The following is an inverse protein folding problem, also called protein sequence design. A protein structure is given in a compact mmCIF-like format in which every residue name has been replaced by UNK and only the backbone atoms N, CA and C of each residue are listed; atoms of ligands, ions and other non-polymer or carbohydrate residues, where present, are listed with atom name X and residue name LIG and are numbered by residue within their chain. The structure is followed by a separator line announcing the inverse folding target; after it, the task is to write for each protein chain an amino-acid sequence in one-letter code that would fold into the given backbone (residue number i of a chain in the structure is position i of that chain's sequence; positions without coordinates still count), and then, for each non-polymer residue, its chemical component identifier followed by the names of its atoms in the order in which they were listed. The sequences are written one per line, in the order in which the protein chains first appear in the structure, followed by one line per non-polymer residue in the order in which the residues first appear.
data_IF_196794255168
#
_entry.id   IF_196794255168
#
_cell.length_a   1.000
_cell.length_b   1.000
_cell.length_c   1.000
_cell.angle_alpha   90.00
_cell.angle_beta   90.00
_cell.angle_gamma   90.00
#
_symmetry.space_group_name_H-M   'P 1'
#
loop_
_entity.id
_entity.type
_entity.pdbx_description
1 polymer ?
2 polymer ?
3 non-polymer ?
4 non-polymer ?
5 water ?
#
# COMPACT_ATOMS: atom_id res chain seq x y z
N UNK A 1 2.90 1.29 32.96
CA UNK A 1 1.59 0.67 33.17
C UNK A 1 1.59 -0.81 32.77
N UNK A 2 0.79 -1.60 33.47
CA UNK A 2 0.72 -3.05 33.28
C UNK A 2 -0.73 -3.47 33.08
N UNK A 3 -0.94 -4.45 32.20
CA UNK A 3 -2.28 -4.91 31.84
C UNK A 3 -2.22 -6.39 31.51
N UNK A 4 -3.37 -7.06 31.58
CA UNK A 4 -3.53 -8.42 31.05
C UNK A 4 -4.12 -8.31 29.65
N UNK A 5 -3.44 -8.91 28.68
CA UNK A 5 -3.76 -8.74 27.28
C UNK A 5 -3.86 -10.11 26.61
N UNK A 6 -4.60 -10.15 25.52
CA UNK A 6 -4.80 -11.38 24.75
C UNK A 6 -3.75 -11.48 23.66
N UNK A 7 -3.20 -12.69 23.50
CA UNK A 7 -2.24 -12.92 22.42
C UNK A 7 -2.87 -12.63 21.06
N UNK A 8 -2.11 -11.96 20.20
CA UNK A 8 -2.63 -11.59 18.88
C UNK A 8 -2.89 -12.79 17.99
N UNK A 9 -2.01 -13.79 18.04
CA UNK A 9 -2.14 -14.98 17.21
C UNK A 9 -2.39 -16.20 18.09
N UNK A 10 -3.02 -17.21 17.52
CA UNK A 10 -3.30 -18.45 18.21
C UNK A 10 -4.62 -18.41 18.95
N UNK A 11 -4.87 -19.44 19.77
CA UNK A 11 -6.11 -19.46 20.56
C UNK A 11 -6.12 -18.34 21.58
N UNK A 12 -7.30 -18.12 22.17
CA UNK A 12 -7.45 -17.01 23.08
C UNK A 12 -6.70 -17.29 24.38
N UNK A 13 -5.45 -16.83 24.44
CA UNK A 13 -4.58 -17.05 25.59
C UNK A 13 -4.17 -15.69 26.15
N UNK A 14 -4.30 -15.54 27.46
CA UNK A 14 -4.01 -14.29 28.14
C UNK A 14 -2.56 -14.26 28.62
N UNK A 15 -2.02 -13.04 28.72
CA UNK A 15 -0.65 -12.83 29.17
C UNK A 15 -0.57 -11.46 29.85
N UNK A 16 -0.01 -11.42 31.05
CA UNK A 16 0.22 -10.16 31.72
C UNK A 16 1.41 -9.45 31.08
N UNK A 17 1.19 -8.20 30.64
CA UNK A 17 2.23 -7.44 29.95
C UNK A 17 2.44 -6.13 30.69
N UNK A 18 3.66 -5.61 30.61
CA UNK A 18 4.04 -4.40 31.30
C UNK A 18 4.84 -3.50 30.37
N UNK A 19 4.47 -2.23 30.28
CA UNK A 19 5.08 -1.33 29.32
C UNK A 19 5.31 0.05 29.93
N UNK A 20 6.29 0.75 29.37
CA UNK A 20 6.76 2.03 29.90
C UNK A 20 7.24 2.91 28.76
N UNK A 21 7.55 4.17 29.11
CA UNK A 21 7.99 5.19 28.17
C UNK A 21 6.97 5.40 27.05
N UNK A 22 5.71 5.58 27.42
CA UNK A 22 4.62 5.73 26.46
C UNK A 22 4.65 7.14 25.88
N UNK A 23 4.80 7.24 24.55
CA UNK A 23 4.87 8.51 23.86
C UNK A 23 3.94 8.50 22.66
N UNK A 24 3.19 9.59 22.49
CA UNK A 24 2.30 9.71 21.33
C UNK A 24 3.14 9.84 20.08
N UNK A 25 2.83 9.01 19.08
CA UNK A 25 3.50 9.09 17.79
C UNK A 25 2.56 9.77 16.80
N UNK A 26 1.26 9.60 17.00
CA UNK A 26 0.27 10.21 16.14
C UNK A 26 -1.10 10.29 16.76
N UNK A 27 -1.76 11.43 16.59
CA UNK A 27 -3.11 11.67 17.07
C UNK A 27 -4.11 11.56 15.93
N UNK A 28 -5.36 11.95 16.20
CA UNK A 28 -6.40 11.98 15.19
C UNK A 28 -7.64 11.20 15.58
N UNK A 29 -8.77 11.52 14.95
CA UNK A 29 -10.00 10.79 15.23
C UNK A 29 -9.97 9.36 14.70
N UNK A 30 -9.00 9.03 13.84
CA UNK A 30 -8.81 7.65 13.39
C UNK A 30 -8.16 6.76 14.45
N UNK A 31 -7.96 7.32 15.63
CA UNK A 31 -7.28 6.65 16.72
C UNK A 31 -6.02 7.38 17.14
N UNK A 32 -5.45 6.89 18.23
CA UNK A 32 -4.21 7.43 18.79
C UNK A 32 -3.16 6.34 18.73
N UNK A 33 -1.99 6.66 18.20
CA UNK A 33 -0.89 5.71 18.06
C UNK A 33 0.24 6.09 19.00
N UNK A 34 0.52 5.22 19.96
CA UNK A 34 1.61 5.38 20.90
C UNK A 34 2.77 4.44 20.57
N UNK A 35 3.93 4.76 21.12
CA UNK A 35 5.08 3.87 21.17
C UNK A 35 5.48 3.66 22.62
N UNK A 36 5.83 2.42 22.97
CA UNK A 36 6.22 2.09 24.34
C UNK A 36 7.21 0.93 24.32
N UNK A 37 7.77 0.63 25.48
CA UNK A 37 8.73 -0.46 25.64
C UNK A 37 8.18 -1.49 26.60
N UNK A 38 8.28 -2.76 26.23
CA UNK A 38 7.83 -3.85 27.10
C UNK A 38 8.94 -4.31 28.06
N UNK A 42 12.93 -6.49 27.01
CA UNK A 42 12.34 -5.15 26.98
C UNK A 42 12.36 -4.55 25.57
N UNK A 43 11.30 -4.78 24.79
CA UNK A 43 11.27 -4.41 23.39
C UNK A 43 10.35 -3.22 23.15
N UNK A 44 10.74 -2.39 22.18
CA UNK A 44 9.87 -1.29 21.76
C UNK A 44 8.65 -1.85 21.04
N UNK A 45 7.49 -1.25 21.29
CA UNK A 45 6.24 -1.66 20.64
C UNK A 45 5.41 -0.44 20.27
N UNK A 46 4.47 -0.66 19.35
CA UNK A 46 3.48 0.32 18.97
C UNK A 46 2.13 -0.11 19.51
N UNK A 47 1.37 0.85 20.01
CA UNK A 47 0.02 0.58 20.53
C UNK A 47 -0.95 1.55 19.86
N UNK A 48 -1.96 1.01 19.20
CA UNK A 48 -3.02 1.80 18.61
C UNK A 48 -4.25 1.70 19.51
N UNK A 49 -4.69 2.83 20.03
CA UNK A 49 -5.89 2.93 20.87
C UNK A 49 -6.98 3.57 20.03
N UNK A 50 -8.10 2.86 19.84
CA UNK A 50 -9.21 3.36 19.03
C UNK A 50 -10.52 3.16 19.77
N UNK A 51 -11.41 4.14 19.65
CA UNK A 51 -12.77 3.99 20.14
C UNK A 51 -13.47 2.88 19.35
N UNK A 52 -14.22 2.04 20.06
CA UNK A 52 -14.91 0.92 19.44
C UNK A 52 -16.34 0.85 19.95
N UNK A 53 -17.30 0.82 19.03
CA UNK A 53 -18.68 0.50 19.38
C UNK A 53 -18.74 -0.93 19.92
N UNK A 54 -19.18 -1.08 21.17
CA UNK A 54 -19.19 -2.40 21.82
C UNK A 54 -20.10 -3.38 21.09
N UNK A 55 -21.10 -2.89 20.35
CA UNK A 55 -22.07 -3.76 19.71
C UNK A 55 -21.54 -4.46 18.48
N UNK A 56 -20.37 -4.06 17.97
CA UNK A 56 -19.85 -4.61 16.73
C UNK A 56 -18.38 -4.99 16.92
N UNK A 57 -17.93 -5.94 16.10
CA UNK A 57 -16.53 -6.32 16.07
C UNK A 57 -15.68 -5.17 15.53
N UNK A 58 -14.41 -5.16 15.91
CA UNK A 58 -13.47 -4.21 15.34
C UNK A 58 -12.91 -4.77 14.04
N UNK A 59 -13.12 -4.04 12.94
CA UNK A 59 -12.78 -4.53 11.61
C UNK A 59 -11.27 -4.75 11.48
N UNK A 60 -10.47 -3.81 11.98
CA UNK A 60 -9.02 -3.96 11.93
C UNK A 60 -8.58 -5.20 12.70
N UNK A 61 -9.15 -5.42 13.90
CA UNK A 61 -8.76 -6.59 14.69
C UNK A 61 -9.07 -7.90 13.98
N UNK A 62 -10.24 -8.00 13.35
CA UNK A 62 -10.60 -9.25 12.68
C UNK A 62 -9.68 -9.53 11.50
N UNK A 63 -9.30 -8.50 10.75
CA UNK A 63 -8.40 -8.69 9.62
C UNK A 63 -7.03 -9.16 10.09
N UNK A 64 -6.49 -8.50 11.11
CA UNK A 64 -5.15 -8.88 11.58
C UNK A 64 -5.14 -10.28 12.16
N UNK A 65 -6.16 -10.66 12.92
CA UNK A 65 -6.20 -12.00 13.49
C UNK A 65 -6.29 -13.07 12.42
N UNK A 66 -6.60 -12.69 11.18
CA UNK A 66 -6.74 -13.61 10.06
C UNK A 66 -5.54 -13.61 9.11
N UNK A 67 -4.64 -12.64 9.21
CA UNK A 67 -3.45 -12.63 8.36
C UNK A 67 -2.23 -13.16 9.12
N UNK A 68 -1.39 -13.91 8.41
CA UNK A 68 -0.17 -14.48 8.99
C UNK A 68 0.82 -14.65 7.84
N UNK A 69 1.76 -13.72 7.75
CA UNK A 69 2.67 -13.62 6.63
C UNK A 69 3.89 -12.83 7.08
N UNK A 70 5.06 -13.24 6.59
CA UNK A 70 6.31 -12.57 6.97
C UNK A 70 6.39 -11.11 6.48
N UNK A 71 5.50 -10.67 5.59
CA UNK A 71 5.52 -9.29 5.11
C UNK A 71 4.33 -8.47 5.61
N UNK A 72 3.66 -8.94 6.66
CA UNK A 72 2.59 -8.22 7.35
C UNK A 72 2.99 -8.00 8.79
N UNK A 73 2.75 -6.79 9.30
CA UNK A 73 3.08 -6.48 10.69
C UNK A 73 2.33 -7.42 11.61
N UNK A 74 3.00 -7.86 12.68
CA UNK A 74 2.42 -8.79 13.64
C UNK A 74 1.63 -8.07 14.71
N UNK A 75 0.42 -8.55 14.97
CA UNK A 75 -0.31 -8.16 16.17
C UNK A 75 0.20 -8.99 17.34
N UNK A 76 0.93 -8.36 18.26
CA UNK A 76 1.51 -9.09 19.39
C UNK A 76 0.45 -9.39 20.44
N UNK A 77 -0.23 -8.35 20.93
CA UNK A 77 -1.35 -8.50 21.86
C UNK A 77 -2.42 -7.46 21.56
N UNK A 78 -3.58 -7.64 22.18
CA UNK A 78 -4.61 -6.61 22.20
C UNK A 78 -5.35 -6.69 23.51
N UNK A 79 -5.91 -5.56 23.93
CA UNK A 79 -6.67 -5.49 25.17
C UNK A 79 -7.64 -4.34 25.09
N UNK A 80 -8.68 -4.39 25.92
CA UNK A 80 -9.70 -3.34 25.91
C UNK A 80 -9.52 -2.41 27.10
N UNK A 81 -10.07 -1.21 26.96
CA UNK A 81 -10.02 -0.18 27.98
C UNK A 81 -11.32 0.59 27.95
N UNK A 82 -11.62 1.26 29.06
CA UNK A 82 -12.78 2.13 29.13
C UNK A 82 -12.34 3.50 29.58
N UNK A 83 -13.27 4.44 29.48
CA UNK A 83 -13.13 5.73 30.13
C UNK A 83 -14.44 6.48 30.05
N UNK A 84 -14.92 7.04 31.15
CA UNK A 84 -16.21 7.74 31.19
C UNK A 84 -17.32 6.91 30.55
N UNK A 87 -20.66 3.70 27.98
CA UNK A 87 -20.41 2.67 26.98
C UNK A 87 -19.18 3.01 26.15
N UNK A 88 -18.30 3.84 26.70
CA UNK A 88 -17.10 4.26 26.00
C UNK A 88 -16.04 3.17 26.12
N UNK A 89 -15.76 2.50 25.00
CA UNK A 89 -14.87 1.34 24.94
C UNK A 89 -13.74 1.64 23.96
N UNK A 90 -12.51 1.31 24.36
CA UNK A 90 -11.35 1.47 23.52
C UNK A 90 -10.67 0.13 23.30
N UNK A 91 -10.34 -0.18 22.06
CA UNK A 91 -9.51 -1.33 21.73
C UNK A 91 -8.07 -0.88 21.59
N UNK A 92 -7.16 -1.67 22.15
CA UNK A 92 -5.73 -1.38 22.12
C UNK A 92 -5.03 -2.50 21.37
N UNK A 93 -4.41 -2.16 20.25
CA UNK A 93 -3.66 -3.13 19.45
C UNK A 93 -2.18 -2.92 19.71
N UNK A 94 -1.52 -3.94 20.25
CA UNK A 94 -0.09 -3.89 20.51
C UNK A 94 0.60 -4.57 19.34
N UNK A 95 1.35 -3.79 18.59
CA UNK A 95 1.94 -4.25 17.34
C UNK A 95 3.45 -4.29 17.42
N UNK A 96 4.02 -5.21 16.66
CA UNK A 96 5.46 -5.31 16.52
C UNK A 96 6.02 -3.99 16.02
N UNK A 97 7.09 -3.52 16.66
CA UNK A 97 7.69 -2.23 16.31
C UNK A 97 8.82 -2.46 15.32
N UNK A 98 8.82 -1.67 14.24
CA UNK A 98 9.85 -1.74 13.21
C UNK A 98 10.46 -0.34 13.11
N UNK A 99 11.78 -0.20 13.19
CA UNK A 99 12.38 1.13 13.41
C UNK A 99 12.05 2.18 12.35
N UNK A 100 11.89 1.78 11.09
CA UNK A 100 11.82 2.75 10.00
C UNK A 100 10.60 2.49 9.12
N UNK A 101 10.30 3.47 8.27
CA UNK A 101 9.32 3.31 7.21
C UNK A 101 9.98 3.63 5.88
N UNK A 102 9.33 3.20 4.79
CA UNK A 102 9.81 3.56 3.47
C UNK A 102 9.79 5.08 3.31
N UNK A 103 8.77 5.73 3.88
CA UNK A 103 8.70 7.19 3.86
C UNK A 103 9.89 7.83 4.56
N UNK A 104 10.23 7.34 5.76
CA UNK A 104 11.35 7.96 6.47
C UNK A 104 12.64 7.76 5.70
N UNK A 105 12.85 6.56 5.15
CA UNK A 105 14.06 6.29 4.39
C UNK A 105 14.12 7.17 3.16
N UNK A 106 13.01 7.26 2.42
CA UNK A 106 12.98 8.10 1.23
C UNK A 106 13.34 9.53 1.59
N UNK A 107 12.84 10.02 2.73
CA UNK A 107 13.06 11.43 3.02
C UNK A 107 14.51 11.68 3.39
N UNK A 108 15.13 10.71 4.11
CA UNK A 108 16.57 10.78 4.35
C UNK A 108 17.33 10.89 3.04
N UNK A 109 16.95 10.12 2.03
CA UNK A 109 17.66 10.20 0.76
C UNK A 109 17.40 11.53 0.07
N UNK A 110 16.14 12.00 0.05
CA UNK A 110 15.85 13.27 -0.62
C UNK A 110 16.51 14.44 0.11
N UNK A 111 16.43 14.46 1.45
CA UNK A 111 17.11 15.50 2.21
C UNK A 111 18.60 15.52 1.90
N UNK A 112 19.23 14.35 1.82
CA UNK A 112 20.64 14.27 1.48
C UNK A 112 20.90 14.46 0.00
N UNK A 113 19.87 14.77 -0.79
CA UNK A 113 19.97 14.92 -2.24
C UNK A 113 20.63 13.68 -2.84
N UNK A 114 20.08 12.52 -2.50
CA UNK A 114 20.62 11.25 -2.94
C UNK A 114 19.50 10.40 -3.51
N UNK A 115 19.90 9.43 -4.33
CA UNK A 115 18.98 8.48 -4.93
C UNK A 115 19.04 7.17 -4.14
N UNK A 116 17.89 6.58 -3.89
CA UNK A 116 17.86 5.27 -3.23
C UNK A 116 18.46 4.22 -4.17
N UNK A 117 19.43 3.42 -3.72
CA UNK A 117 20.03 2.42 -4.62
C UNK A 117 18.98 1.49 -5.18
N UNK A 118 19.10 1.18 -6.48
CA UNK A 118 18.07 0.44 -7.19
C UNK A 118 17.83 -0.93 -6.57
N UNK A 119 18.85 -1.53 -5.95
CA UNK A 119 18.68 -2.83 -5.34
C UNK A 119 17.68 -2.78 -4.20
N UNK A 120 17.71 -1.71 -3.40
CA UNK A 120 16.74 -1.60 -2.30
C UNK A 120 15.35 -1.30 -2.81
N UNK A 121 15.24 -0.56 -3.92
CA UNK A 121 13.93 -0.39 -4.55
C UNK A 121 13.36 -1.75 -4.94
N UNK A 122 14.20 -2.60 -5.54
CA UNK A 122 13.77 -3.95 -5.93
C UNK A 122 13.35 -4.76 -4.71
N UNK A 123 14.21 -4.80 -3.69
CA UNK A 123 13.96 -5.62 -2.50
C UNK A 123 12.67 -5.18 -1.81
N UNK A 124 12.50 -3.87 -1.62
CA UNK A 124 11.31 -3.34 -0.94
C UNK A 124 10.05 -3.59 -1.77
N UNK A 125 10.09 -3.28 -3.06
CA UNK A 125 8.85 -3.36 -3.83
C UNK A 125 8.42 -4.80 -4.09
N UNK A 126 9.37 -5.74 -4.22
CA UNK A 126 8.98 -7.15 -4.28
C UNK A 126 8.15 -7.53 -3.05
N UNK A 127 8.62 -7.11 -1.87
CA UNK A 127 7.94 -7.49 -0.63
C UNK A 127 6.57 -6.86 -0.54
N UNK A 128 6.43 -5.60 -0.97
CA UNK A 128 5.11 -4.98 -1.05
C UNK A 128 4.19 -5.77 -1.96
N UNK A 129 4.64 -6.10 -3.16
CA UNK A 129 3.78 -6.83 -4.07
C UNK A 129 3.45 -8.22 -3.53
N UNK A 130 4.43 -8.88 -2.90
CA UNK A 130 4.12 -10.17 -2.31
C UNK A 130 3.10 -10.02 -1.20
N UNK A 131 3.22 -8.99 -0.37
CA UNK A 131 2.26 -8.80 0.72
C UNK A 131 0.85 -8.53 0.16
N UNK A 132 0.76 -7.77 -0.92
CA UNK A 132 -0.55 -7.52 -1.52
C UNK A 132 -1.14 -8.79 -2.12
N UNK A 133 -0.32 -9.60 -2.79
CA UNK A 133 -0.80 -10.90 -3.25
C UNK A 133 -1.44 -11.67 -2.10
N UNK A 134 -0.74 -11.76 -0.97
CA UNK A 134 -1.26 -12.52 0.16
C UNK A 134 -2.58 -11.95 0.69
N UNK A 135 -2.59 -10.66 1.04
CA UNK A 135 -3.79 -10.13 1.69
C UNK A 135 -4.98 -10.22 0.75
N UNK A 136 -4.75 -9.97 -0.54
CA UNK A 136 -5.82 -10.11 -1.52
C UNK A 136 -6.32 -11.54 -1.60
N UNK A 137 -5.41 -12.51 -1.47
CA UNK A 137 -5.86 -13.89 -1.45
C UNK A 137 -6.69 -14.18 -0.22
N UNK A 138 -6.45 -13.45 0.88
CA UNK A 138 -7.24 -13.61 2.09
C UNK A 138 -8.50 -12.75 2.07
N UNK A 139 -8.79 -12.11 0.94
CA UNK A 139 -10.00 -11.31 0.83
C UNK A 139 -9.91 -9.89 1.37
N UNK A 140 -8.71 -9.38 1.57
CA UNK A 140 -8.51 -8.09 2.23
C UNK A 140 -7.89 -7.12 1.24
N UNK A 141 -8.53 -5.96 1.05
CA UNK A 141 -7.96 -4.85 0.31
C UNK A 141 -7.46 -3.83 1.31
N UNK A 142 -6.22 -3.37 1.15
CA UNK A 142 -5.63 -2.55 2.22
C UNK A 142 -6.20 -1.14 2.21
N UNK A 143 -6.29 -0.54 1.03
CA UNK A 143 -6.90 0.79 0.77
C UNK A 143 -6.12 1.94 1.36
N UNK A 144 -4.91 1.74 1.88
CA UNK A 144 -4.11 2.91 2.23
C UNK A 144 -2.63 2.66 1.94
N UNK A 145 -2.32 2.06 0.80
CA UNK A 145 -0.92 1.78 0.47
C UNK A 145 -0.21 3.10 0.17
N UNK A 146 0.81 3.40 0.97
CA UNK A 146 1.61 4.61 0.85
C UNK A 146 2.91 4.40 1.59
N UNK A 147 3.96 5.18 1.27
CA UNK A 147 5.26 4.94 1.91
C UNK A 147 5.20 4.97 3.42
N UNK A 148 4.35 5.82 3.99
CA UNK A 148 4.32 5.90 5.45
C UNK A 148 3.76 4.63 6.10
N UNK A 149 3.13 3.74 5.33
CA UNK A 149 2.56 2.52 5.88
C UNK A 149 3.38 1.28 5.57
N UNK A 150 4.60 1.45 5.06
CA UNK A 150 5.50 0.33 4.77
C UNK A 150 6.65 0.37 5.77
N UNK A 151 6.60 -0.52 6.75
CA UNK A 151 7.68 -0.65 7.72
C UNK A 151 8.87 -1.36 7.08
N UNK A 152 10.07 -0.89 7.39
CA UNK A 152 11.29 -1.49 6.88
C UNK A 152 12.32 -1.56 7.99
N UNK A 153 13.00 -2.70 8.09
CA UNK A 153 14.14 -2.85 8.98
C UNK A 153 15.39 -2.25 8.33
N UNK A 154 16.05 -1.30 8.97
CA UNK A 154 17.20 -0.63 8.32
C UNK A 154 18.33 -1.57 7.96
N UNK A 155 18.44 -2.72 8.63
CA UNK A 155 19.59 -3.59 8.46
C UNK A 155 19.31 -4.81 7.60
N UNK A 156 18.19 -5.49 7.84
CA UNK A 156 17.88 -6.71 7.10
C UNK A 156 17.10 -6.45 5.82
N UNK A 157 16.55 -5.24 5.65
CA UNK A 157 15.70 -4.83 4.53
C UNK A 157 14.35 -5.54 4.50
N UNK A 158 13.95 -6.14 5.62
CA UNK A 158 12.62 -6.74 5.71
C UNK A 158 11.57 -5.63 5.61
N UNK A 159 10.53 -5.86 4.81
CA UNK A 159 9.43 -4.91 4.69
C UNK A 159 8.14 -5.56 5.18
N UNK A 160 7.37 -4.81 5.98
CA UNK A 160 6.09 -5.28 6.50
C UNK A 160 5.03 -4.22 6.26
N UNK A 161 3.89 -4.65 5.74
CA UNK A 161 2.75 -3.75 5.58
C UNK A 161 2.05 -3.58 6.92
N UNK A 162 1.67 -2.35 7.25
CA UNK A 162 1.02 -2.09 8.54
C UNK A 162 -0.15 -1.11 8.34
N UNK A 163 -0.83 -0.78 9.44
CA UNK A 163 -2.00 0.11 9.45
C UNK A 163 -3.13 -0.43 8.55
N UNK A 164 -3.80 -1.46 9.05
CA UNK A 164 -4.99 -2.00 8.43
C UNK A 164 -6.27 -1.30 8.89
N UNK A 165 -6.15 -0.06 9.37
CA UNK A 165 -7.32 0.67 9.81
C UNK A 165 -8.23 1.13 8.69
N UNK A 166 -7.73 1.21 7.45
CA UNK A 166 -8.59 1.50 6.31
C UNK A 166 -9.04 0.25 5.57
N UNK A 167 -8.56 -0.92 5.97
CA UNK A 167 -8.71 -2.13 5.18
C UNK A 167 -10.15 -2.65 5.21
N UNK A 168 -10.51 -3.37 4.15
CA UNK A 168 -11.88 -3.84 3.99
C UNK A 168 -11.88 -5.06 3.09
N UNK A 169 -12.83 -5.97 3.34
CA UNK A 169 -13.16 -7.03 2.40
C UNK A 169 -14.12 -6.47 1.34
N UNK A 170 -13.66 -6.39 0.09
CA UNK A 170 -14.47 -5.88 -1.01
C UNK A 170 -15.33 -7.02 -1.56
N UNK A 171 -16.63 -6.99 -1.26
CA UNK A 171 -17.55 -8.06 -1.66
C UNK A 171 -18.26 -7.66 -2.93
N UNK A 172 -18.31 -8.56 -3.90
CA UNK A 172 -18.90 -8.26 -5.20
C UNK A 172 -20.34 -7.78 -5.03
N UNK A 173 -20.60 -6.55 -5.45
CA UNK A 173 -21.93 -5.99 -5.39
C UNK A 173 -22.17 -5.07 -4.21
N UNK A 174 -21.26 -5.05 -3.22
CA UNK A 174 -21.39 -4.12 -2.13
C UNK A 174 -20.72 -2.80 -2.47
N UNK A 175 -21.42 -1.67 -2.38
CA UNK A 175 -20.78 -0.38 -2.65
C UNK A 175 -19.80 -0.04 -1.54
N UNK A 176 -18.69 0.58 -1.92
CA UNK A 176 -17.69 1.00 -0.95
C UNK A 176 -17.36 2.47 -1.11
N UNK A 177 -16.76 3.03 -0.06
CA UNK A 177 -16.50 4.46 0.01
C UNK A 177 -15.44 4.82 -1.01
N UNK A 178 -15.72 5.84 -1.83
CA UNK A 178 -14.79 6.27 -2.88
C UNK A 178 -13.64 7.13 -2.35
N UNK A 180 -11.18 7.33 -0.37
CA UNK A 180 -10.37 6.44 0.44
C UNK A 180 -8.94 6.52 -0.13
N UNK A 181 -7.96 5.98 0.61
CA UNK A 181 -6.53 6.05 0.32
C UNK A 181 -5.99 7.44 0.57
N UNK A 182 -4.66 7.57 0.60
CA UNK A 182 -4.04 8.89 0.63
C UNK A 182 -3.99 9.43 -0.79
N UNK A 183 -4.18 10.75 -0.92
CA UNK A 183 -4.54 11.34 -2.21
C UNK A 183 -3.49 11.05 -3.29
N UNK A 184 -2.20 11.25 -2.98
CA UNK A 184 -1.19 11.07 -4.04
C UNK A 184 -1.17 9.65 -4.59
N UNK A 185 -1.65 8.67 -3.82
CA UNK A 185 -1.63 7.24 -4.16
C UNK A 185 -3.02 6.74 -4.52
N UNK A 186 -4.01 7.63 -4.66
CA UNK A 186 -5.40 7.24 -4.87
C UNK A 186 -5.64 6.92 -6.35
N UNK A 187 -6.19 5.72 -6.60
CA UNK A 187 -6.47 5.26 -7.95
C UNK A 187 -7.49 6.18 -8.64
N UNK A 188 -7.35 6.38 -9.96
CA UNK A 188 -8.25 7.35 -10.63
C UNK A 188 -9.73 6.99 -10.56
N UNK A 189 -10.07 5.69 -10.54
CA UNK A 189 -11.49 5.32 -10.46
C UNK A 189 -12.12 5.79 -9.15
N UNK A 190 -11.33 5.83 -8.06
CA UNK A 190 -11.81 6.40 -6.81
C UNK A 190 -12.04 7.90 -6.94
N UNK A 191 -11.15 8.62 -7.63
CA UNK A 191 -11.32 10.06 -7.80
C UNK A 191 -12.55 10.34 -8.64
N UNK A 192 -12.85 9.45 -9.58
CA UNK A 192 -14.09 9.52 -10.34
C UNK A 192 -15.29 9.03 -9.55
N UNK A 193 -15.12 8.70 -8.27
CA UNK A 193 -16.22 8.31 -7.42
C UNK A 193 -16.78 6.92 -7.64
N UNK A 194 -16.00 6.00 -8.21
CA UNK A 194 -16.47 4.62 -8.30
C UNK A 194 -16.77 4.06 -6.91
N UNK A 195 -17.85 3.31 -6.79
CA UNK A 195 -18.14 2.59 -5.56
C UNK A 195 -17.96 1.08 -5.73
N UNK A 196 -17.80 0.60 -6.96
CA UNK A 196 -17.65 -0.82 -7.25
C UNK A 196 -16.21 -1.21 -7.54
N UNK A 197 -15.26 -0.48 -6.98
CA UNK A 197 -13.86 -0.75 -7.24
C UNK A 197 -13.45 -2.09 -6.62
N UNK A 198 -12.28 -2.57 -7.05
CA UNK A 198 -11.71 -3.86 -6.67
C UNK A 198 -10.41 -3.64 -5.90
N UNK A 199 -9.76 -4.75 -5.53
CA UNK A 199 -8.50 -4.64 -4.81
C UNK A 199 -7.37 -4.15 -5.69
N UNK A 200 -7.59 -3.99 -7.00
CA UNK A 200 -6.58 -3.38 -7.87
C UNK A 200 -6.32 -1.91 -7.53
N UNK A 201 -7.15 -1.26 -6.71
CA UNK A 201 -6.73 0.06 -6.24
C UNK A 201 -5.42 -0.06 -5.46
N UNK A 202 -5.17 -1.19 -4.80
CA UNK A 202 -3.91 -1.33 -4.05
C UNK A 202 -2.74 -1.37 -5.02
N UNK A 203 -2.92 -1.99 -6.18
CA UNK A 203 -1.82 -2.10 -7.14
C UNK A 203 -1.50 -0.74 -7.74
N UNK A 204 -2.53 0.06 -8.04
CA UNK A 204 -2.29 1.45 -8.44
C UNK A 204 -1.44 2.16 -7.39
N UNK A 205 -1.83 2.06 -6.12
CA UNK A 205 -1.09 2.74 -5.06
C UNK A 205 0.36 2.25 -5.00
N UNK A 206 0.54 0.94 -5.15
CA UNK A 206 1.89 0.37 -5.12
C UNK A 206 2.72 0.84 -6.31
N UNK A 207 2.09 0.99 -7.47
CA UNK A 207 2.80 1.64 -8.58
C UNK A 207 3.23 3.06 -8.27
N UNK A 208 2.38 3.82 -7.58
CA UNK A 208 2.77 5.18 -7.20
C UNK A 208 3.95 5.16 -6.23
N UNK A 209 4.02 4.18 -5.33
CA UNK A 209 5.18 4.11 -4.45
C UNK A 209 6.44 3.85 -5.26
N UNK A 210 6.38 2.83 -6.14
CA UNK A 210 7.55 2.48 -6.94
C UNK A 210 8.06 3.69 -7.73
N UNK A 211 7.15 4.35 -8.46
CA UNK A 211 7.55 5.55 -9.19
C UNK A 211 8.18 6.57 -8.26
N UNK A 212 7.58 6.75 -7.08
CA UNK A 212 8.12 7.72 -6.12
C UNK A 212 9.54 7.35 -5.69
N UNK A 213 9.80 6.05 -5.50
CA UNK A 213 11.16 5.66 -5.12
C UNK A 213 12.15 5.89 -6.26
N UNK A 214 11.69 5.81 -7.51
CA UNK A 214 12.56 6.08 -8.64
C UNK A 214 12.73 7.56 -8.91
N UNK A 215 11.74 8.39 -8.55
CA UNK A 215 11.79 9.80 -8.91
C UNK A 215 12.44 10.67 -7.83
N UNK A 216 12.29 10.31 -6.56
CA UNK A 216 12.66 11.21 -5.48
C UNK A 216 11.55 12.13 -5.02
N UNK A 217 10.33 11.90 -5.50
CA UNK A 217 9.18 12.73 -5.18
C UNK A 217 7.93 12.02 -5.71
N UNK A 218 6.76 12.32 -5.16
CA UNK A 218 5.54 11.66 -5.64
C UNK A 218 5.34 11.88 -7.13
N UNK A 219 4.90 10.82 -7.82
CA UNK A 219 4.66 10.92 -9.25
C UNK A 219 3.46 11.82 -9.55
N UNK A 220 2.44 11.79 -8.69
CA UNK A 220 1.18 12.48 -8.91
C UNK A 220 0.87 13.35 -7.69
N UNK A 221 1.44 14.53 -7.60
CA UNK A 221 1.28 15.38 -6.39
C UNK A 221 0.09 16.33 -6.44
N UNK A 222 -1.11 15.76 -6.51
CA UNK A 222 -2.31 16.60 -6.58
C UNK A 222 -2.56 17.31 -5.27
N UNK A 223 -3.04 18.56 -5.36
CA UNK A 223 -3.34 19.34 -4.16
C UNK A 223 -4.83 19.34 -3.83
N UNK A 224 -5.60 18.49 -4.50
CA UNK A 224 -7.05 18.40 -4.33
C UNK A 224 -7.50 17.22 -5.16
N UNK A 225 -8.74 16.79 -4.94
CA UNK A 225 -9.24 15.66 -5.71
C UNK A 225 -9.11 15.86 -7.20
N UNK A 226 -9.60 16.99 -7.71
CA UNK A 226 -9.57 17.20 -9.14
C UNK A 226 -8.13 17.43 -9.63
N UNK A 227 -7.31 18.13 -8.85
CA UNK A 227 -5.94 18.33 -9.30
C UNK A 227 -5.16 17.02 -9.27
N UNK A 228 -5.63 16.04 -8.50
CA UNK A 228 -4.98 14.74 -8.50
C UNK A 228 -5.19 14.01 -9.83
N UNK A 229 -6.42 14.02 -10.32
CA UNK A 229 -6.71 13.53 -11.66
C UNK A 229 -5.93 14.33 -12.70
N UNK A 230 -5.80 15.65 -12.52
CA UNK A 230 -5.01 16.45 -13.45
C UNK A 230 -3.55 16.04 -13.43
N UNK A 231 -2.99 15.78 -12.24
CA UNK A 231 -1.59 15.34 -12.20
C UNK A 231 -1.43 13.99 -12.88
N UNK A 232 -2.40 13.09 -12.70
CA UNK A 232 -2.32 11.79 -13.39
C UNK A 232 -2.38 11.99 -14.90
N UNK A 233 -3.27 12.89 -15.36
CA UNK A 233 -3.49 13.09 -16.79
C UNK A 233 -2.25 13.70 -17.46
N UNK A 234 -1.54 14.59 -16.76
CA UNK A 234 -0.35 15.19 -17.35
C UNK A 234 0.75 14.17 -17.59
N UNK A 235 0.66 12.99 -16.99
CA UNK A 235 1.63 11.91 -17.22
C UNK A 235 1.08 10.87 -18.18
N UNK A 236 -0.11 10.33 -17.88
CA UNK A 236 -0.71 9.28 -18.69
C UNK A 236 -1.48 9.80 -19.90
N UNK A 237 -1.76 11.10 -19.98
CA UNK A 237 -2.66 11.62 -20.99
C UNK A 237 -4.12 11.45 -20.57
N UNK A 238 -5.01 12.16 -21.26
CA UNK A 238 -6.42 12.04 -20.92
C UNK A 238 -6.87 10.59 -21.07
N UNK A 239 -7.61 10.03 -20.10
CA UNK A 239 -8.15 8.68 -20.31
C UNK A 239 -9.12 8.67 -21.49
N UNK A 240 -9.11 7.57 -22.23
CA UNK A 240 -10.09 7.45 -23.30
C UNK A 240 -11.48 7.31 -22.71
N UNK A 241 -12.49 7.45 -23.56
CA UNK A 241 -13.85 7.26 -23.09
C UNK A 241 -14.11 5.84 -22.63
N UNK A 242 -13.44 4.87 -23.26
CA UNK A 242 -13.59 3.47 -22.86
C UNK A 242 -12.91 3.19 -21.52
N UNK A 243 -11.82 3.89 -21.20
CA UNK A 243 -11.18 3.74 -19.90
C UNK A 243 -12.05 4.39 -18.82
N UNK A 244 -12.61 5.56 -19.13
CA UNK A 244 -13.54 6.21 -18.20
C UNK A 244 -14.73 5.30 -17.94
N UNK A 245 -15.20 4.61 -18.98
CA UNK A 245 -16.33 3.70 -18.83
C UNK A 245 -16.03 2.58 -17.84
N UNK A 246 -14.79 2.08 -17.83
CA UNK A 246 -14.40 1.05 -16.85
C UNK A 246 -14.24 1.65 -15.45
N UNK A 247 -13.84 2.92 -15.36
CA UNK A 247 -13.67 3.56 -14.06
C UNK A 247 -15.00 3.95 -13.45
N UNK A 248 -15.76 4.79 -14.15
CA UNK A 248 -17.08 5.20 -13.70
C UNK A 248 -17.90 5.57 -14.93
N UNK A 249 -18.84 4.73 -15.34
CA UNK A 249 -19.58 5.00 -16.59
C UNK A 249 -20.43 6.24 -16.56
N UNK A 250 -20.54 6.91 -15.40
CA UNK A 250 -21.29 8.16 -15.37
C UNK A 250 -20.54 9.32 -16.02
N UNK A 251 -19.30 9.11 -16.46
CA UNK A 251 -18.50 10.18 -17.02
C UNK A 251 -18.20 9.99 -18.49
N UNK A 252 -18.75 8.96 -19.13
CA UNK A 252 -18.34 8.63 -20.49
C UNK A 252 -18.79 9.66 -21.51
N UNK A 253 -19.78 10.48 -21.17
CA UNK A 253 -20.41 11.36 -22.16
C UNK A 253 -19.93 12.80 -22.09
N UNK A 254 -19.02 13.12 -21.17
CA UNK A 254 -18.45 14.47 -21.16
C UNK A 254 -17.34 14.60 -22.21
N UNK A 255 -16.94 15.86 -22.50
CA UNK A 255 -15.95 16.15 -23.52
C UNK A 255 -14.69 16.53 -22.76
N UNK A 256 -13.86 15.56 -22.40
CA UNK A 256 -12.71 16.11 -21.68
C UNK A 256 -11.61 16.56 -22.64
N UNK A 257 -10.88 17.63 -22.30
CA UNK A 257 -9.76 18.04 -23.17
C UNK A 257 -8.75 16.92 -23.32
N UNK A 258 -8.18 16.83 -24.51
CA UNK A 258 -7.29 15.72 -24.87
C UNK A 258 -5.85 16.17 -24.65
N UNK A 259 -5.24 15.70 -23.57
CA UNK A 259 -3.87 16.03 -23.20
C UNK A 259 -2.99 14.86 -23.58
N UNK A 260 -1.92 15.12 -24.32
CA UNK A 260 -1.02 14.06 -24.74
C UNK A 260 -0.31 13.44 -23.54
N UNK A 261 -0.02 12.16 -23.64
CA UNK A 261 0.76 11.49 -22.60
C UNK A 261 2.21 11.95 -22.65
N UNK A 262 2.79 12.12 -21.49
CA UNK A 262 4.23 12.25 -21.39
C UNK A 262 4.88 10.89 -21.59
N UNK A 263 5.80 10.74 -22.55
CA UNK A 263 6.44 9.43 -22.76
C UNK A 263 7.07 8.91 -21.47
N UNK A 264 6.81 7.64 -21.18
CA UNK A 264 7.22 7.06 -19.90
C UNK A 264 8.71 7.19 -19.68
N UNK A 265 9.51 6.97 -20.72
CA UNK A 265 10.95 7.08 -20.62
C UNK A 265 11.42 8.52 -20.42
N UNK A 266 10.55 9.51 -20.64
CA UNK A 266 10.88 10.90 -20.37
C UNK A 266 10.30 11.40 -19.05
N UNK A 267 9.59 10.52 -18.32
CA UNK A 267 9.09 10.85 -16.99
C UNK A 267 10.17 10.65 -15.94
N UNK A 268 11.02 9.65 -16.14
CA UNK A 268 12.01 9.26 -15.14
C UNK A 268 13.38 9.79 -15.50
N UNK A 269 14.25 9.84 -14.50
CA UNK A 269 15.58 10.39 -14.71
C UNK A 269 16.34 9.52 -15.70
N UNK A 270 17.36 10.10 -16.32
CA UNK A 270 18.25 9.31 -17.14
C UNK A 270 18.88 8.22 -16.28
N UNK A 271 19.11 7.06 -16.88
CA UNK A 271 19.67 5.87 -16.24
C UNK A 271 18.67 5.16 -15.32
N UNK A 272 17.40 5.56 -15.29
CA UNK A 272 16.40 4.71 -14.67
C UNK A 272 16.31 3.41 -15.47
N UNK A 273 16.35 2.25 -14.82
CA UNK A 273 16.33 0.98 -15.55
C UNK A 273 15.08 0.87 -16.41
N UNK A 274 15.23 0.37 -17.64
CA UNK A 274 14.04 0.23 -18.51
C UNK A 274 12.98 -0.67 -17.92
N UNK A 275 13.36 -1.76 -17.26
CA UNK A 275 12.37 -2.66 -16.70
C UNK A 275 11.61 -2.00 -15.55
N UNK A 276 12.27 -1.10 -14.81
CA UNK A 276 11.57 -0.33 -13.79
C UNK A 276 10.48 0.53 -14.42
N UNK A 277 10.81 1.22 -15.51
CA UNK A 277 9.82 2.03 -16.22
C UNK A 277 8.71 1.14 -16.75
N UNK A 278 9.08 -0.02 -17.31
CA UNK A 278 8.10 -0.96 -17.85
C UNK A 278 7.11 -1.38 -16.77
N UNK A 279 7.61 -1.75 -15.60
CA UNK A 279 6.73 -2.17 -14.51
C UNK A 279 5.79 -1.05 -14.11
N UNK A 280 6.29 0.18 -14.04
CA UNK A 280 5.47 1.30 -13.61
C UNK A 280 4.32 1.54 -14.58
N UNK A 281 4.57 1.39 -15.88
CA UNK A 281 3.51 1.55 -16.87
C UNK A 281 2.51 0.40 -16.87
N UNK A 282 2.91 -0.80 -16.43
CA UNK A 282 1.99 -1.91 -16.32
C UNK A 282 1.14 -1.87 -15.07
N UNK A 283 1.54 -1.09 -14.07
CA UNK A 283 0.75 -0.94 -12.85
C UNK A 283 -0.15 0.29 -12.92
N UNK A 284 0.34 1.34 -13.54
CA UNK A 284 -0.35 2.64 -13.54
C UNK A 284 -1.25 2.74 -14.78
N UNK A 285 -2.24 1.86 -14.80
CA UNK A 285 -3.21 1.77 -15.89
C UNK A 285 -4.54 2.34 -15.44
N UNK A 286 -5.16 3.18 -16.26
CA UNK A 286 -6.50 3.67 -15.95
C UNK A 286 -7.48 2.54 -15.71
N UNK A 287 -7.55 1.61 -16.65
CA UNK A 287 -8.52 0.53 -16.52
C UNK A 287 -8.06 -0.40 -15.40
N UNK A 288 -8.85 -0.58 -14.35
CA UNK A 288 -8.35 -1.34 -13.19
C UNK A 288 -7.96 -2.76 -13.53
N UNK A 289 -8.70 -3.40 -14.44
CA UNK A 289 -8.42 -4.80 -14.79
C UNK A 289 -7.21 -4.98 -15.70
N UNK A 290 -6.66 -3.90 -16.25
CA UNK A 290 -5.40 -3.97 -17.00
C UNK A 290 -4.16 -3.88 -16.11
N UNK A 291 -4.31 -3.54 -14.83
CA UNK A 291 -3.17 -3.51 -13.92
C UNK A 291 -2.70 -4.94 -13.62
N UNK A 292 -1.38 -5.09 -13.51
CA UNK A 292 -0.81 -6.38 -13.13
C UNK A 292 -1.40 -6.85 -11.81
N UNK A 293 -1.61 -8.16 -11.70
CA UNK A 293 -1.87 -8.75 -10.40
C UNK A 293 -0.62 -8.60 -9.53
N UNK A 294 -0.77 -8.57 -8.21
CA UNK A 294 0.44 -8.44 -7.37
C UNK A 294 1.46 -9.52 -7.63
N UNK A 295 1.03 -10.78 -7.79
CA UNK A 295 1.99 -11.84 -8.07
C UNK A 295 2.63 -11.65 -9.44
N UNK A 296 1.87 -11.18 -10.43
CA UNK A 296 2.44 -10.85 -11.73
C UNK A 296 3.55 -9.82 -11.59
N UNK A 297 3.37 -8.85 -10.68
CA UNK A 297 4.41 -7.85 -10.46
C UNK A 297 5.65 -8.49 -9.83
N UNK A 298 5.45 -9.39 -8.86
CA UNK A 298 6.59 -10.12 -8.29
C UNK A 298 7.36 -10.86 -9.38
N UNK A 299 6.65 -11.38 -10.39
CA UNK A 299 7.32 -12.14 -11.43
C UNK A 299 7.95 -11.26 -12.50
N UNK A 300 7.81 -9.94 -12.39
CA UNK A 300 8.30 -9.03 -13.42
C UNK A 300 9.81 -9.09 -13.58
N UNK A 301 10.28 -8.79 -14.79
CA UNK A 301 11.71 -8.81 -15.09
C UNK A 301 12.50 -7.88 -14.18
N UNK A 302 11.86 -6.80 -13.71
CA UNK A 302 12.54 -5.84 -12.85
C UNK A 302 13.09 -6.48 -11.58
N UNK A 303 12.51 -7.59 -11.13
CA UNK A 303 12.93 -8.25 -9.91
C UNK A 303 13.88 -9.43 -10.18
N UNK A 304 14.33 -9.59 -11.42
CA UNK A 304 15.17 -10.74 -11.77
C UNK A 304 16.44 -10.78 -10.91
N UNK A 305 16.94 -9.62 -10.49
CA UNK A 305 18.18 -9.61 -9.70
C UNK A 305 17.99 -10.31 -8.37
N UNK A 306 16.78 -10.24 -7.78
CA UNK A 306 16.52 -10.89 -6.50
C UNK A 306 16.51 -12.40 -6.60
N UNK A 307 16.20 -12.95 -7.77
CA UNK A 307 16.16 -14.39 -7.98
C UNK A 307 17.50 -14.98 -8.41
N UNK A 308 18.50 -14.15 -8.67
CA UNK A 308 19.78 -14.64 -9.14
C UNK A 308 20.59 -15.17 -7.96
N UNK A 309 21.09 -16.40 -8.10
CA UNK A 309 21.88 -17.01 -7.04
C UNK A 309 23.07 -16.13 -6.68
N UNK A 310 23.20 -15.82 -5.39
CA UNK A 310 24.33 -15.05 -4.92
C UNK A 310 24.12 -13.56 -4.83
N UNK A 311 22.91 -13.08 -5.07
CA UNK A 311 22.62 -11.65 -4.90
C UNK A 311 22.55 -11.33 -3.41
N UNK A 312 23.20 -10.23 -3.01
CA UNK A 312 23.27 -9.85 -1.61
C UNK A 312 22.91 -8.38 -1.45
N UNK A 313 22.56 -8.03 -0.21
CA UNK A 313 22.21 -6.66 0.13
C UNK A 313 23.40 -5.72 -0.02
N UNK A 314 23.14 -4.43 -0.26
CA UNK A 314 24.26 -3.49 -0.48
C UNK A 314 25.19 -3.34 0.71
N UNK A 315 24.67 -3.53 1.91
CA UNK A 315 25.44 -3.67 3.13
C UNK A 315 25.98 -5.09 3.35
N UNK A 316 26.02 -5.90 2.29
CA UNK A 316 26.62 -7.24 2.28
C UNK A 316 26.11 -8.11 3.43
N UNK A 317 24.79 -8.29 3.41
CA UNK A 317 24.03 -9.21 4.23
C UNK A 317 23.12 -10.02 3.32
N UNK A 318 22.61 -11.15 3.80
CA UNK A 318 21.65 -11.92 3.00
C UNK A 318 20.40 -11.12 2.66
N UNK A 319 19.83 -11.45 1.51
CA UNK A 319 18.50 -10.93 1.19
C UNK A 319 17.51 -11.45 2.22
N UNK A 320 16.50 -10.67 2.56
CA UNK A 320 15.48 -11.15 3.51
C UNK A 320 14.64 -12.25 2.86
N UNK A 321 13.72 -12.84 3.60
CA UNK A 321 12.88 -13.90 3.01
C UNK A 321 12.07 -13.41 1.82
N UNK A 322 12.37 -13.98 0.64
CA UNK A 322 11.69 -13.60 -0.59
C UNK A 322 11.01 -14.77 -1.29
N UNK A 323 11.43 -16.01 -1.05
CA UNK A 323 10.99 -17.14 -1.85
C UNK A 323 10.40 -18.28 -1.03
N UNK A 324 10.14 -18.07 0.26
CA UNK A 324 9.60 -19.11 1.14
C UNK A 324 8.07 -19.11 1.07
N UNK A 325 7.56 -19.51 -0.09
CA UNK A 325 6.14 -19.40 -0.39
C UNK A 325 5.34 -20.47 0.33
N UNK A 326 4.23 -20.08 0.96
CA UNK A 326 3.34 -21.08 1.53
C UNK A 326 2.59 -21.80 0.40
N UNK A 327 1.93 -22.90 0.78
CA UNK A 327 1.10 -23.63 -0.18
C UNK A 327 0.00 -22.72 -0.73
N UNK A 328 -0.54 -21.84 0.10
CA UNK A 328 -1.55 -20.93 -0.39
C UNK A 328 -1.02 -20.00 -1.46
N UNK A 329 0.19 -19.46 -1.24
CA UNK A 329 0.76 -18.50 -2.18
C UNK A 329 1.01 -19.13 -3.55
N UNK A 330 1.52 -20.36 -3.57
CA UNK A 330 1.77 -21.11 -4.79
C UNK A 330 0.49 -21.50 -5.51
N UNK A 331 -0.67 -21.35 -4.86
CA UNK A 331 -1.95 -21.67 -5.47
C UNK A 331 -2.65 -20.43 -6.05
N UNK A 332 -2.09 -19.24 -5.85
CA UNK A 332 -2.75 -18.01 -6.29
C UNK A 332 -2.80 -17.92 -7.81
N UNK A 333 -1.65 -17.97 -8.45
CA UNK A 333 -1.56 -17.94 -9.91
C UNK A 333 -0.48 -18.93 -10.31
N UNK A 334 -0.80 -20.23 -10.30
CA UNK A 334 0.26 -21.25 -10.40
C UNK A 334 1.11 -21.12 -11.65
N UNK A 335 0.61 -20.49 -12.70
CA UNK A 335 1.38 -20.43 -13.92
C UNK A 335 2.59 -19.51 -13.81
N UNK A 336 2.62 -18.63 -12.80
CA UNK A 336 3.81 -17.84 -12.49
C UNK A 336 4.80 -18.56 -11.58
N UNK A 337 4.47 -19.77 -11.11
CA UNK A 337 5.30 -20.41 -10.09
C UNK A 337 6.71 -20.71 -10.59
N UNK A 338 6.84 -21.10 -11.86
CA UNK A 338 8.17 -21.40 -12.38
C UNK A 338 9.04 -20.15 -12.38
N UNK A 339 8.45 -18.98 -12.62
CA UNK A 339 9.22 -17.75 -12.56
C UNK A 339 9.46 -17.33 -11.11
N UNK A 340 8.44 -17.44 -10.26
CA UNK A 340 8.55 -16.96 -8.89
C UNK A 340 9.58 -17.77 -8.11
N UNK A 341 9.62 -19.07 -8.31
CA UNK A 341 10.59 -19.95 -7.68
C UNK A 341 11.78 -20.10 -8.64
N UNK A 342 12.93 -19.48 -8.37
CA UNK A 342 14.08 -19.66 -9.24
C UNK A 342 14.49 -21.11 -9.32
N UNK A 343 15.13 -21.51 -10.42
CA UNK A 343 15.49 -22.93 -10.60
C UNK A 343 16.27 -23.50 -9.42
N UNK A 344 17.14 -22.72 -8.80
CA UNK A 344 17.93 -23.24 -7.68
C UNK A 344 17.09 -23.46 -6.42
N UNK A 345 15.77 -23.27 -6.51
CA UNK A 345 14.86 -23.29 -5.37
C UNK A 345 15.35 -22.42 -4.22
N UNK B 1 -19.72 16.30 -6.27
CA UNK B 1 -20.27 14.95 -6.20
C UNK B 1 -21.14 14.68 -7.42
N UNK B 2 -21.89 15.70 -7.83
CA UNK B 2 -22.61 15.61 -9.08
C UNK B 2 -21.61 15.48 -10.22
N UNK B 3 -21.78 14.50 -11.12
CA UNK B 3 -20.78 14.32 -12.18
C UNK B 3 -20.62 15.53 -13.08
N UNK B 4 -21.71 16.24 -13.38
CA UNK B 4 -21.58 17.42 -14.23
C UNK B 4 -20.70 18.47 -13.56
N UNK B 5 -20.92 18.71 -12.27
CA UNK B 5 -20.10 19.70 -11.56
C UNK B 5 -18.64 19.28 -11.54
N UNK B 6 -18.37 18.01 -11.23
CA UNK B 6 -16.99 17.56 -11.16
C UNK B 6 -16.33 17.60 -12.53
N UNK B 7 -17.04 17.11 -13.55
CA UNK B 7 -16.48 17.08 -14.90
C UNK B 7 -16.18 18.49 -15.40
N UNK B 8 -17.09 19.43 -15.16
CA UNK B 8 -16.85 20.80 -15.57
C UNK B 8 -15.62 21.38 -14.88
N UNK B 9 -15.46 21.11 -13.58
CA UNK B 9 -14.23 21.51 -12.91
C UNK B 9 -13.01 20.88 -13.58
N UNK B 10 -13.08 19.57 -13.84
CA UNK B 10 -11.96 18.86 -14.47
C UNK B 10 -11.64 19.44 -15.83
N UNK B 11 -12.69 19.72 -16.62
CA UNK B 11 -12.49 20.28 -17.96
C UNK B 11 -11.81 21.64 -17.87
N UNK B 12 -12.24 22.48 -16.92
CA UNK B 12 -11.60 23.78 -16.76
C UNK B 12 -10.14 23.66 -16.35
N UNK B 13 -9.83 22.73 -15.43
CA UNK B 13 -8.44 22.53 -15.04
C UNK B 13 -7.60 21.96 -16.18
N UNK B 14 -8.17 21.02 -16.94
CA UNK B 14 -7.43 20.43 -18.05
C UNK B 14 -7.14 21.46 -19.14
N UNK B 15 -8.09 22.34 -19.41
CA UNK B 15 -7.90 23.38 -20.41
C UNK B 15 -6.74 24.30 -20.06
N UNK B 16 -6.48 24.51 -18.78
CA UNK B 16 -5.39 25.37 -18.36
C UNK B 16 -4.03 24.72 -18.52
N UNK B 17 -3.99 23.42 -18.80
CA UNK B 17 -2.73 22.71 -19.00
C UNK B 17 -2.18 23.00 -20.39
#
# INVERSE_FOLDING_TARGET
TTVVATLGQGPERSQEVAYTDIKVIGNGSFGVVYQARLAETRELVAIKKVLQDKRFKNRELQIMRKLDHCNIVRLRYFFYSSGEKKDELYLNLVLEYVPETVYRVARHFTKAKLTIPILYVKVYMYQLFRSLAYIHSQGVCHRDIKPQNLLVDPDTAVLKLCDFGSAKQLVRGEPNVSXICSRYYRAPELIFGATDYTSSIDVWSAGCVLAELLLGQPIFPGDSGVDQLVEIIKVLGTPTREQIREMNPNYTEFKFPQIKAHPWTKVFKSRTPPEAIALCSSLLEYTPSSRLSPLEACAHSFFDELRCLGTQLPNNRPLPPLFNFSAGELSIQPSLNAILIPPHR
LLPQKFAEELIHRLEAV
#
